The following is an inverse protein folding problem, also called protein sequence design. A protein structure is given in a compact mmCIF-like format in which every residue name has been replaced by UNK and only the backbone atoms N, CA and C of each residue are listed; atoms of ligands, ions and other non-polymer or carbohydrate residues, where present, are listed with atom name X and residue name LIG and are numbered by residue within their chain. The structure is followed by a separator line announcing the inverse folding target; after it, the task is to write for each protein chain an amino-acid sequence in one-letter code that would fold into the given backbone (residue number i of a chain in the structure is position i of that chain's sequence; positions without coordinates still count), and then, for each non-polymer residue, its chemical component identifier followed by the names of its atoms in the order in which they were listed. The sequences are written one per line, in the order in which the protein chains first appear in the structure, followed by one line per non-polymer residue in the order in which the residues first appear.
data_IF_050029040528
#
_entry.id   IF_050029040528
#
_cell.length_a   1.000
_cell.length_b   1.000
_cell.length_c   1.000
_cell.angle_alpha   90.00
_cell.angle_beta   90.00
_cell.angle_gamma   90.00
#
_symmetry.space_group_name_H-M   'P 1'
#
loop_
_entity.id
_entity.type
_entity.pdbx_description
1 polymer ?
#
# COMPACT_ATOMS: atom_id res chain seq x y z
N UNK A 1 -21.47 -5.33 6.76
CA UNK A 1 -20.83 -4.37 6.64
C UNK A 1 -20.97 -4.42 5.33
N UNK A 2 -21.73 -3.28 4.84
CA UNK A 2 -21.86 -3.29 2.87
C UNK A 2 -21.05 -3.02 2.46
N UNK A 3 -20.09 -3.56 0.89
CA UNK A 3 -19.28 -3.66 0.54
C UNK A 3 -18.52 -2.09 0.51
N UNK A 4 -19.29 -1.24 0.42
CA UNK A 4 -19.47 0.05 0.39
C UNK A 4 -18.12 0.52 1.38
N UNK A 5 -18.94 0.36 2.55
CA UNK A 5 -18.55 0.89 3.86
C UNK A 5 -16.89 0.22 4.20
N UNK A 6 -16.79 -1.05 3.51
CA UNK A 6 -15.39 -2.45 3.74
C UNK A 6 -14.33 -1.35 3.00
N UNK A 7 -15.10 -0.66 1.96
CA UNK A 7 -14.17 0.12 0.71
C UNK A 7 -13.91 1.46 1.29
N UNK A 8 -14.53 2.09 1.86
CA UNK A 8 -14.30 3.56 2.91
C UNK A 8 -13.08 3.11 4.17
N UNK A 9 -13.44 2.28 4.85
CA UNK A 9 -12.65 1.45 5.81
C UNK A 9 -11.37 1.03 5.20
N UNK A 10 -11.48 0.53 4.37
CA UNK A 10 -10.18 0.27 3.45
C UNK A 10 -8.65 1.37 2.96
N UNK A 11 -9.85 2.54 2.78
CA UNK A 11 -9.51 3.30 2.35
C UNK A 11 -8.58 4.39 3.70
N UNK A 12 -9.00 4.48 4.55
CA UNK A 12 -8.77 5.51 5.84
C UNK A 12 -8.05 4.44 6.14
N UNK A 13 -7.90 3.18 6.33
CA UNK A 13 -6.70 2.16 6.97
C UNK A 13 -5.53 2.17 5.85
N UNK A 14 -5.47 2.44 4.84
CA UNK A 14 -4.22 3.39 3.75
C UNK A 14 -3.86 4.40 4.19
N UNK A 15 -4.79 5.21 4.79
CA UNK A 15 -3.93 6.76 5.14
C UNK A 15 -3.28 6.33 6.27
N UNK A 16 -4.24 5.91 7.36
CA UNK A 16 -3.50 5.91 8.30
C UNK A 16 -1.97 4.86 8.25
N UNK A 17 -1.74 4.09 7.35
CA UNK A 17 -0.54 2.84 7.38
C UNK A 17 0.40 4.21 6.44
N UNK A 18 -0.26 4.78 5.98
CA UNK A 18 0.55 5.91 4.64
C UNK A 18 1.32 6.83 6.15
N UNK A 19 0.30 7.25 6.66
CA UNK A 19 0.88 8.01 8.33
C UNK A 19 2.12 7.65 9.23
N UNK A 20 1.46 6.32 9.93
CA UNK A 20 2.29 5.67 10.32
C UNK A 20 3.57 5.76 10.19
N UNK A 21 4.30 5.47 8.77
CA UNK A 21 5.00 5.13 7.77
C UNK A 21 6.03 6.08 7.80
N UNK A 22 5.40 7.87 7.71
CA UNK A 22 5.72 8.80 7.60
C UNK A 22 5.96 9.18 9.38
N UNK A 23 5.50 8.70 10.52
CA UNK A 23 5.71 9.06 11.59
C UNK A 23 7.07 8.21 12.00
N UNK A 24 7.17 6.60 11.59
CA UNK A 24 8.51 6.03 11.87
C UNK A 24 9.50 6.54 11.41
N UNK A 25 9.57 7.00 9.95
CA UNK A 25 10.66 8.11 9.42
C UNK A 25 10.97 8.97 9.88
N UNK A 26 9.84 10.46 10.40
CA UNK A 26 10.59 11.28 11.48
C UNK A 26 11.25 11.02 12.99
N UNK A 27 10.60 9.84 13.34
CA UNK A 27 11.30 9.56 14.67
C UNK A 27 12.83 9.10 14.46
N UNK A 28 12.92 8.25 13.08
CA UNK A 28 14.19 7.62 13.05
C UNK A 28 15.15 8.29 12.58
N UNK A 29 15.02 9.24 11.30
CA UNK A 29 15.69 10.06 10.65
C UNK A 29 15.56 11.44 10.42
N UNK A 30 16.76 12.02 10.45
CA UNK A 30 16.45 13.64 10.65
C UNK A 30 16.37 14.38 9.55
N UNK A 31 15.24 15.02 9.23
CA UNK A 31 14.56 15.71 8.22
C UNK A 31 15.40 16.09 7.21
N UNK A 32 16.77 16.19 7.15
CA UNK A 32 17.96 17.01 6.63
C UNK A 32 18.81 15.76 6.08
N UNK A 33 18.58 14.41 6.25
CA UNK A 33 18.68 13.18 5.99
C UNK A 33 18.25 13.11 4.65
N UNK A 34 19.16 13.01 3.61
CA UNK A 34 19.00 12.25 1.99
C UNK A 34 17.75 11.04 1.87
N UNK A 35 17.25 10.55 2.67
CA UNK A 35 16.89 9.39 3.26
C UNK A 35 15.41 9.77 3.41
N UNK A 36 15.27 10.55 4.36
CA UNK A 36 14.26 10.96 5.10
C UNK A 36 13.59 11.76 3.70
N UNK A 37 13.96 12.52 2.95
CA UNK A 37 13.41 13.17 1.76
C UNK A 37 13.22 11.81 0.50
N UNK A 38 13.88 10.82 0.41
CA UNK A 38 13.71 10.38 -0.50
C UNK A 38 12.28 9.43 0.00
N UNK A 39 12.41 8.82 1.13
CA UNK A 39 10.96 7.82 1.57
C UNK A 39 9.79 8.82 1.75
N UNK A 40 9.96 10.22 2.27
CA UNK A 40 8.85 10.90 1.97
C UNK A 40 8.42 11.48 0.50
N UNK A 41 9.12 11.61 -0.35
CA UNK A 41 8.83 11.31 -1.67
C UNK A 41 7.75 10.62 -2.49
N UNK A 42 8.58 9.33 -1.85
CA UNK A 42 7.56 8.00 -2.37
C UNK A 42 6.33 7.84 -1.52
N UNK A 43 6.46 8.53 -0.48
CA UNK A 43 4.95 8.16 0.47
C UNK A 43 4.05 8.94 -0.21
N UNK A 44 4.15 10.31 -0.57
CA UNK A 44 3.44 10.92 -1.46
C UNK A 44 3.13 10.53 -2.78
N UNK A 45 4.20 10.02 -3.64
CA UNK A 45 3.47 9.09 -4.99
C UNK A 45 3.12 7.99 -4.57
N UNK A 46 2.91 7.07 -3.72
CA UNK A 46 2.43 6.44 -3.21
C UNK A 46 0.66 6.70 -3.36
N UNK A 47 0.49 7.76 -2.22
CA UNK A 47 -0.85 8.21 -2.09
C UNK A 47 -0.98 9.27 -3.22
N UNK A 48 -0.77 9.56 -3.92
CA UNK A 48 -1.57 10.32 -5.29
C UNK A 48 -1.95 9.43 -6.25
N UNK A 49 -0.65 7.76 -6.23
CA UNK A 49 -0.74 7.16 -7.35
C UNK A 49 -2.02 6.38 -6.74
N UNK A 50 -2.40 5.94 -5.33
CA UNK A 50 -3.67 5.16 -4.99
C UNK A 50 -4.86 6.16 -5.41
N UNK A 51 -4.76 7.68 -5.03
CA UNK A 51 -5.78 8.53 -5.29
C UNK A 51 -6.43 8.09 -6.82
N UNK A 52 -5.61 8.74 -8.08
CA UNK A 52 -5.49 8.57 -8.69
C UNK A 52 -6.53 7.16 -9.58
N UNK A 53 -5.55 5.51 -9.22
CA UNK A 53 -6.25 4.90 -9.23
C UNK A 53 -7.77 4.36 -8.86
N UNK A 54 -7.68 5.55 -7.41
CA UNK A 54 -9.44 4.95 -7.19
C UNK A 54 -10.18 6.21 -8.00
N UNK A 55 -10.07 7.32 -8.02
CA UNK A 55 -11.12 8.38 -9.24
C UNK A 55 -10.83 7.96 -10.22
N UNK A 56 -10.58 7.14 -11.18
CA UNK A 56 -10.99 6.53 -12.68
C UNK A 56 -11.39 5.40 -12.63
N UNK A 57 -12.33 5.57 -12.88
CA UNK A 57 -14.16 4.16 -13.04
C UNK A 57 -12.93 3.28 -14.08
N UNK A 58 -12.75 3.20 -14.91
CA UNK A 58 -12.07 2.91 -15.82
C UNK A 58 -10.89 2.08 -15.48
N UNK A 59 -10.42 2.38 -14.35
CA UNK A 59 -8.58 2.00 -13.75
C UNK A 59 -8.87 1.11 -12.96
N UNK A 60 -9.95 0.75 -12.22
CA UNK A 60 -10.69 -0.31 -11.11
C UNK A 60 -10.67 -1.87 -12.11
N UNK A 61 -11.05 -1.79 -12.90
CA UNK A 61 -11.32 -3.17 -13.73
C UNK A 61 -9.21 -3.73 -14.79
N UNK A 62 -8.73 -2.51 -14.92
CA UNK A 62 -7.39 -3.18 -15.73
C UNK A 62 -6.37 -3.08 -14.48
N UNK A 63 -6.61 -2.42 -13.43
CA UNK A 63 -5.68 -2.75 -12.47
C UNK A 63 -6.16 -4.03 -11.70
N UNK A 64 -7.32 -4.40 -11.63
CA UNK A 64 -7.86 -6.18 -11.15
C UNK A 64 -7.20 -6.88 -11.65
N UNK A 65 -6.70 -7.04 -13.15
CA UNK A 65 -6.28 -7.69 -13.93
C UNK A 65 -4.32 -8.00 -13.66
N UNK A 66 -4.16 -6.22 -13.97
CA UNK A 66 -2.77 -6.65 -13.31
C UNK A 66 -2.29 -6.62 -11.60
N UNK A 67 -3.31 -6.60 -11.28
CA UNK A 67 -2.83 -6.86 -9.65
C UNK A 67 -3.25 -9.01 -9.54
N UNK A 68 -3.61 -9.20 -10.36
CA UNK A 68 -3.57 -10.71 -10.15
C UNK A 68 -2.39 -11.39 -10.85
N UNK A 69 -1.60 -10.54 -11.75
CA UNK A 69 -0.50 -10.90 -11.95
C UNK A 69 1.08 -10.06 -11.54
N UNK A 70 0.59 -9.13 -10.50
CA UNK A 70 1.68 -8.25 -9.73
C UNK A 70 2.38 -9.26 -8.60
N UNK A 71 3.28 -9.65 -8.94
CA UNK A 71 4.21 -10.02 -7.48
C UNK A 71 4.83 -8.66 -7.08
N UNK A 72 4.85 -8.40 -5.61
CA UNK A 72 5.70 -7.49 -5.24
C UNK A 72 6.92 -8.34 -5.14
N UNK A 73 7.68 -7.49 -6.27
CA UNK A 73 9.30 -7.65 -6.19
C UNK A 73 9.91 -7.14 -4.91
N UNK A 74 9.82 -7.73 -3.89
CA UNK A 74 10.68 -6.83 -2.89
C UNK A 74 10.97 -8.09 -1.70
N UNK A 75 11.90 -7.73 -0.99
CA UNK A 75 12.86 -9.24 -0.25
C UNK A 75 11.96 -8.84 1.52
N UNK A 76 10.46 -8.01 1.11
CA UNK A 76 9.64 -7.57 2.25
C UNK A 76 9.16 -9.09 2.47
N UNK A 77 9.44 -10.21 3.81
CA UNK A 77 8.51 -10.93 4.30
C UNK A 77 7.05 -10.28 4.68
N UNK A 78 6.57 -10.84 3.50
CA UNK A 78 5.09 -10.42 3.70
C UNK A 78 4.36 -11.66 4.60
N UNK A 79 4.61 -11.81 5.84
CA UNK A 79 3.71 -12.52 6.51
C UNK A 79 2.48 -13.05 6.28
N UNK A 80 2.25 -14.24 5.56
CA UNK A 80 1.17 -14.90 4.82
C UNK A 80 -0.20 -14.17 4.84
N UNK A 81 -0.02 -13.07 4.05
CA UNK A 81 -1.27 -12.79 3.49
C UNK A 81 -1.83 -14.00 2.49
N UNK A 82 -2.66 -14.70 3.66
CA UNK A 82 -3.66 -15.80 2.37
C UNK A 82 -4.85 -15.06 1.65
N UNK A 83 -4.84 -14.72 0.46
CA UNK A 83 -6.06 -14.64 -0.05
C UNK A 83 -6.46 -15.72 -0.59
N UNK A 84 -7.66 -16.20 -0.34
CA UNK A 84 -8.25 -17.15 0.30
C UNK A 84 -7.63 -18.51 0.54
N UNK A 85 -7.78 -19.09 1.86
CA UNK A 85 -7.07 -20.68 2.38
C UNK A 85 -6.81 -21.56 1.48
N UNK A 86 -5.63 -21.82 1.20
CA UNK A 86 -5.06 -22.91 1.35
C UNK A 86 -3.67 -22.95 1.58
N UNK A 87 -3.28 -23.37 2.82
CA UNK A 87 -1.67 -23.78 2.85
C UNK A 87 -1.30 -24.71 2.03
N UNK A 88 -0.01 -24.33 1.87
CA UNK A 88 1.19 -25.23 2.32
C UNK A 88 2.60 -23.96 2.29
N UNK A 89 3.27 -23.81 2.84
CA UNK A 89 4.62 -23.23 3.26
C UNK A 89 5.57 -24.67 3.36
N UNK A 90 6.59 -24.46 2.45
CA UNK A 90 7.62 -25.38 2.51
C UNK A 90 8.74 -23.90 2.68
N UNK A 91 9.56 -24.38 3.54
CA UNK A 91 11.20 -23.78 3.33
C UNK A 91 12.26 -23.81 2.15
#
# INVERSE_FOLDING_TARGET
MDSTDQAIKNFENVKEALKGIYEILNINISEKDVYFKLASDNIIALYQNFLEMVMNDNSAKIIKRKLKNCELEADIPLGAFSLNGSKKVNF
#
